data_IF_347855873898
#
_entry.id   IF_347855873898
#
_cell.length_a   1.000
_cell.length_b   1.000
_cell.length_c   1.000
_cell.angle_alpha   90.00
_cell.angle_beta   90.00
_cell.angle_gamma   90.00
#
_symmetry.space_group_name_H-M   'P 1'
#
loop_
_entity.id
_entity.type
_entity.pdbx_description
1 polymer ?
#
# COMPACT_ATOMS: atom_id res chain seq x y z
N UNK A 1 -4.74 3.13 31.23
CA UNK A 1 -3.18 3.42 30.51
C UNK A 1 -2.42 2.74 30.20
N UNK A 2 -2.02 1.68 29.04
CA UNK A 2 -0.85 0.99 28.72
C UNK A 2 -0.06 1.72 27.75
N UNK A 3 1.21 1.62 28.40
CA UNK A 3 2.16 2.80 28.37
C UNK A 3 2.84 1.82 26.40
N UNK A 4 2.80 3.25 25.69
CA UNK A 4 3.47 3.03 24.18
C UNK A 4 4.61 3.51 24.13
N UNK A 5 5.69 3.46 23.04
CA UNK A 5 7.05 3.96 23.21
C UNK A 5 7.15 5.14 22.87
N UNK A 6 5.61 6.01 22.30
CA UNK A 6 5.18 7.12 22.32
C UNK A 6 4.93 7.68 23.51
N UNK A 7 5.35 7.42 24.71
CA UNK A 7 5.60 7.76 25.77
C UNK A 7 6.44 9.07 26.50
N UNK A 8 6.73 9.84 25.32
CA UNK A 8 7.61 11.32 25.02
C UNK A 8 8.48 11.38 26.21
N UNK A 9 9.42 11.05 25.98
CA UNK A 9 10.60 11.59 26.84
C UNK A 9 10.70 13.49 26.09
N UNK A 10 10.90 14.52 26.91
CA UNK A 10 10.85 15.39 25.81
C UNK A 10 12.43 15.87 25.36
N UNK A 11 12.41 16.18 24.01
CA UNK A 11 13.80 16.51 22.74
C UNK A 11 13.05 17.90 22.74
N UNK A 12 14.43 18.14 22.06
CA UNK A 12 14.11 19.59 21.12
C UNK A 12 12.65 19.88 20.63
N UNK A 13 12.12 20.29 20.10
CA UNK A 13 10.46 20.77 19.44
C UNK A 13 11.15 21.64 18.13
N UNK A 14 12.36 21.53 17.92
CA UNK A 14 13.00 22.73 17.24
C UNK A 14 13.28 22.17 15.36
N UNK A 15 12.43 22.35 14.32
CA UNK A 15 12.72 21.91 13.09
C UNK A 15 14.32 22.36 12.93
N UNK A 16 14.77 21.42 12.03
CA UNK A 16 16.22 21.74 11.66
C UNK A 16 16.21 23.02 10.82
N UNK A 17 16.63 24.54 11.02
CA UNK A 17 16.21 25.71 10.08
C UNK A 17 16.97 25.66 9.01
N UNK A 18 17.58 24.79 8.35
CA UNK A 18 17.90 24.70 7.07
C UNK A 18 17.16 23.52 6.51
N UNK A 19 16.31 22.69 6.55
CA UNK A 19 15.24 22.12 6.27
C UNK A 19 13.71 22.86 6.56
N UNK A 20 13.70 24.02 7.02
CA UNK A 20 12.24 24.59 6.76
C UNK A 20 11.63 24.80 5.40
N UNK A 21 10.54 24.54 5.39
CA UNK A 21 9.54 25.15 3.67
C UNK A 21 10.17 24.34 2.73
N UNK A 22 10.63 23.42 2.99
CA UNK A 22 11.23 22.32 1.67
C UNK A 22 10.36 21.23 1.86
N UNK A 23 9.68 20.62 0.72
CA UNK A 23 8.79 19.66 0.73
C UNK A 23 9.72 17.99 0.71
N UNK A 24 9.63 17.26 1.65
CA UNK A 24 10.38 16.07 1.66
C UNK A 24 9.50 14.72 0.37
N UNK A 25 10.51 14.02 0.28
CA UNK A 25 9.82 13.00 -0.15
C UNK A 25 10.10 11.37 0.76
N UNK A 26 9.59 10.62 0.79
CA UNK A 26 9.66 9.49 1.65
C UNK A 26 9.55 8.17 0.49
N UNK A 27 10.90 7.68 1.40
CA UNK A 27 10.75 5.95 0.71
C UNK A 27 10.54 4.74 1.85
N UNK A 28 9.50 4.30 1.57
CA UNK A 28 9.68 2.91 2.85
C UNK A 28 9.87 1.56 1.87
N UNK A 29 11.26 1.68 2.24
CA UNK A 29 11.75 0.34 2.07
C UNK A 29 11.28 -1.30 2.54
N UNK A 30 11.62 -2.43 1.47
CA UNK A 30 10.61 -3.49 2.24
C UNK A 30 11.44 -4.43 2.83
N UNK A 31 11.07 -5.24 3.49
CA UNK A 31 11.37 -6.26 4.73
C UNK A 31 10.57 -6.95 5.39
N UNK A 32 9.11 -7.18 4.96
CA UNK A 32 8.28 -7.44 5.45
C UNK A 32 7.87 -7.05 6.77
N UNK A 33 7.49 -7.87 8.24
CA UNK A 33 6.89 -7.09 9.27
C UNK A 33 7.83 -5.97 9.90
N UNK A 34 9.14 -6.68 10.31
CA UNK A 34 10.04 -5.77 10.49
C UNK A 34 10.17 -4.44 10.23
N UNK A 35 10.21 -3.98 8.56
CA UNK A 35 10.02 -2.90 7.61
C UNK A 35 9.11 -2.14 8.32
N UNK A 36 7.89 -3.17 8.56
CA UNK A 36 6.89 -2.10 8.51
C UNK A 36 7.13 -1.48 9.93
N UNK A 37 7.08 -2.22 11.46
CA UNK A 37 7.83 -1.63 12.62
C UNK A 37 8.78 -0.17 12.73
N UNK A 38 10.13 -0.84 12.15
CA UNK A 38 11.27 0.09 11.39
C UNK A 38 10.17 1.69 10.92
N UNK A 39 9.59 1.51 10.02
CA UNK A 39 9.11 3.09 9.39
C UNK A 39 7.89 3.42 10.27
N UNK A 40 7.58 2.64 11.35
CA UNK A 40 6.50 3.34 11.74
C UNK A 40 6.89 4.10 12.89
N UNK A 41 8.36 3.79 13.43
CA UNK A 41 9.66 4.08 14.34
C UNK A 41 9.70 5.71 13.65
N UNK A 42 10.16 5.34 12.28
CA UNK A 42 10.86 6.62 11.23
C UNK A 42 10.02 7.43 11.32
N UNK A 43 8.57 7.10 10.67
CA UNK A 43 7.53 8.29 10.90
C UNK A 43 7.41 8.76 12.22
N UNK A 44 7.41 8.22 13.31
CA UNK A 44 7.50 8.86 14.98
C UNK A 44 8.83 10.18 14.87
N UNK A 45 9.76 9.18 14.61
CA UNK A 45 10.82 10.44 14.87
C UNK A 45 10.73 11.65 13.51
N UNK A 46 9.93 11.58 12.63
CA UNK A 46 10.27 12.76 11.45
C UNK A 46 8.42 13.25 12.30
N UNK A 47 7.90 12.66 12.78
CA UNK A 47 6.71 13.74 13.32
C UNK A 47 7.11 14.53 14.74
N UNK A 48 8.29 14.15 14.93
CA UNK A 48 8.64 14.26 16.84
C UNK A 48 9.68 15.55 16.14
N UNK A 49 10.27 15.70 15.20
CA UNK A 49 11.18 16.93 14.27
C UNK A 49 10.38 17.52 13.30
N UNK A 50 9.38 17.60 13.43
CA UNK A 50 8.34 18.43 12.77
C UNK A 50 8.48 18.54 10.94
N UNK A 51 9.14 17.06 10.66
CA UNK A 51 9.45 17.27 9.05
C UNK A 51 8.44 16.58 8.67
N UNK A 52 7.09 15.60 9.01
CA UNK A 52 6.28 14.74 8.56
C UNK A 52 5.22 15.77 8.08
N UNK A 53 5.29 16.72 8.41
CA UNK A 53 4.28 18.06 8.12
C UNK A 53 4.72 18.82 6.72
N UNK A 54 5.49 18.42 6.28
CA UNK A 54 6.40 18.90 4.74
C UNK A 54 6.35 17.45 3.89
N UNK A 55 5.97 16.52 4.44
CA UNK A 55 6.13 15.18 3.58
C UNK A 55 5.07 15.40 2.24
N UNK A 56 5.35 15.55 1.14
CA UNK A 56 4.34 15.46 0.20
C UNK A 56 4.75 14.61 -0.66
N UNK A 57 5.47 13.26 -1.18
CA UNK A 57 5.45 12.50 -1.87
C UNK A 57 6.37 10.89 -1.04
N UNK A 58 5.28 10.10 -1.09
CA UNK A 58 5.46 8.84 -0.64
C UNK A 58 5.43 7.49 -1.37
N UNK A 59 6.62 7.25 -1.34
CA UNK A 59 6.61 5.74 -2.32
C UNK A 59 6.63 4.44 -1.03
N UNK A 60 6.42 3.81 -1.78
CA UNK A 60 6.44 1.97 -0.90
C UNK A 60 6.34 0.94 -1.35
N UNK A 61 7.10 0.41 -0.56
CA UNK A 61 7.58 -1.55 -1.30
C UNK A 61 7.42 -2.25 0.14
N UNK A 62 6.62 -3.39 -0.17
CA UNK A 62 6.22 -4.46 1.07
C UNK A 62 5.75 -4.31 2.03
N UNK A 63 6.74 -4.46 3.09
CA UNK A 63 6.72 -3.94 4.40
C UNK A 63 6.48 -2.58 4.67
N UNK A 64 6.93 -1.72 3.91
CA UNK A 64 6.89 0.18 3.98
C UNK A 64 5.39 0.10 3.23
N UNK A 65 4.89 -0.76 2.75
CA UNK A 65 3.37 -0.60 2.09
C UNK A 65 2.18 -0.64 3.39
N UNK A 66 2.72 -1.48 3.88
CA UNK A 66 1.61 -1.76 5.14
C UNK A 66 1.55 -0.57 6.07
N UNK A 67 2.71 0.40 6.31
CA UNK A 67 3.12 1.44 7.14
C UNK A 67 2.68 2.57 6.16
N UNK A 68 2.52 2.60 5.20
CA UNK A 68 2.70 3.72 4.34
C UNK A 68 0.98 4.35 3.92
N UNK A 69 0.76 2.81 3.56
CA UNK A 69 -1.13 2.87 3.37
C UNK A 69 -1.80 3.05 4.30
N UNK A 70 -1.53 2.72 5.67
CA UNK A 70 -1.74 3.06 7.12
C UNK A 70 -1.73 4.21 7.54
N UNK A 71 -0.89 4.74 7.49
CA UNK A 71 -0.56 6.34 7.60
C UNK A 71 -1.19 7.39 6.19
N UNK A 72 -1.55 6.85 5.24
CA UNK A 72 -2.46 7.32 3.98
C UNK A 72 -3.52 7.69 4.55
N UNK A 73 -4.47 6.34 5.01
CA UNK A 73 -5.51 5.92 4.98
C UNK A 73 -6.10 7.32 6.73
N UNK A 74 -4.72 7.33 7.63
CA UNK A 74 -5.04 8.27 8.69
C UNK A 74 -5.20 9.52 8.16
N UNK A 75 -4.70 10.10 7.22
CA UNK A 75 -4.70 11.25 6.56
C UNK A 75 -5.86 11.11 6.26
N UNK A 76 -6.41 10.35 4.99
CA UNK A 76 -8.05 10.35 4.61
C UNK A 76 -8.67 10.45 5.75
N UNK A 77 -9.30 9.92 6.92
CA UNK A 77 -9.77 9.46 8.23
C UNK A 77 -9.89 10.88 8.73
N UNK A 78 -8.39 11.65 8.27
CA UNK A 78 -8.52 12.95 9.74
C UNK A 78 -8.07 12.82 10.71
N UNK A 79 -6.98 11.19 11.54
CA UNK A 79 -6.89 10.87 12.16
C UNK A 79 -5.67 11.42 12.75
N UNK A 80 -5.43 12.26 14.05
CA UNK A 80 -3.83 12.39 14.61
C UNK A 80 -3.00 11.65 14.33
N UNK A 81 -1.74 11.99 14.01
CA UNK A 81 -0.83 10.97 14.58
C UNK A 81 -0.66 9.88 15.48
N UNK A 82 -0.56 10.55 16.99
CA UNK A 82 -0.94 9.89 17.92
C UNK A 82 -1.76 8.28 17.83
N UNK A 83 -2.73 8.73 17.67
CA UNK A 83 -3.67 7.46 17.57
C UNK A 83 -3.56 6.80 16.08
N UNK A 84 -3.18 7.34 15.48
CA UNK A 84 -2.53 6.31 14.11
C UNK A 84 -1.34 5.34 14.29
N UNK A 85 -0.33 5.94 15.10
CA UNK A 85 0.72 4.96 15.80
C UNK A 85 0.05 4.14 17.11
N UNK A 86 -0.59 4.66 17.54
CA UNK A 86 -1.07 3.83 19.06
C UNK A 86 -2.05 2.79 18.02
N UNK A 87 -2.74 3.19 17.63
CA UNK A 87 -3.31 1.75 16.76
C UNK A 87 -2.57 0.98 16.21
N UNK A 88 -1.58 1.36 15.07
CA UNK A 88 -0.97 0.54 14.10
C UNK A 88 0.20 -0.52 14.88
N UNK A 89 0.57 0.45 16.07
CA UNK A 89 1.80 -0.55 16.76
C UNK A 89 1.16 -1.38 17.45
N UNK A 90 -0.47 -1.39 18.07
CA UNK A 90 -0.91 -2.64 18.70
C UNK A 90 -1.18 -3.46 17.52
N UNK A 91 -1.52 -3.09 16.32
CA UNK A 91 -1.53 -4.20 14.97
C UNK A 91 -0.44 -4.76 15.51
N UNK A 92 0.71 -3.93 15.29
CA UNK A 92 1.93 -4.65 14.61
C UNK A 92 2.28 -5.78 15.44
N UNK A 93 2.07 -5.24 17.37
CA UNK A 93 2.51 -5.90 18.00
C UNK A 93 2.10 -7.37 18.43
N UNK A 94 0.57 -7.35 18.59
CA UNK A 94 -0.59 -8.10 18.80
C UNK A 94 -1.19 -8.98 17.97
N UNK A 95 -0.43 -8.55 16.58
CA UNK A 95 -1.70 -9.54 15.28
C UNK A 95 -0.53 -10.64 14.66
N UNK A 96 -0.95 -11.80 14.81
CA UNK A 96 -0.18 -12.92 14.03
C UNK A 96 -0.63 -13.55 12.68
N UNK A 97 -0.79 -12.22 11.76
CA UNK A 97 -1.13 -12.30 10.38
C UNK A 97 -0.70 -13.62 9.92
N UNK A 98 0.06 -14.39 9.81
CA UNK A 98 0.67 -15.46 9.46
C UNK A 98 -0.63 -16.70 9.72
N UNK A 99 -0.95 -16.83 11.20
CA UNK A 99 -2.06 -17.71 11.63
C UNK A 99 -3.18 -17.60 11.05
N UNK A 100 -3.97 -16.27 11.20
CA UNK A 100 -4.96 -15.67 10.69
C UNK A 100 -4.98 -16.08 9.46
N UNK A 101 -3.97 -16.19 8.29
CA UNK A 101 -4.02 -16.35 6.89
C UNK A 101 -4.20 -17.44 6.39
N UNK A 102 -3.23 -18.48 7.60
CA UNK A 102 -3.68 -20.04 7.68
C UNK A 102 -5.19 -20.38 7.65
N UNK A 103 -5.76 -19.66 8.50
CA UNK A 103 -7.11 -19.59 9.19
C UNK A 103 -8.17 -19.39 7.74
N UNK A 104 -7.70 -18.04 7.47
CA UNK A 104 -8.65 -17.66 6.59
C UNK A 104 -8.39 -18.88 5.22
N UNK A 105 -7.44 -19.44 4.84
CA UNK A 105 -7.25 -20.38 3.63
C UNK A 105 -7.99 -21.70 4.30
N UNK A 106 -8.40 -22.09 4.99
CA UNK A 106 -9.04 -23.14 5.92
C UNK A 106 -10.32 -22.98 5.60
N UNK A 107 -10.86 -21.48 5.47
CA UNK A 107 -12.39 -21.48 5.72
C UNK A 107 -13.13 -20.30 5.11
N UNK A 108 -13.46 -20.99 3.90
CA UNK A 108 -14.87 -20.41 3.12
C UNK A 108 -13.96 -19.67 1.87
N UNK A 109 -15.78 -19.86 0.76
CA UNK A 109 -14.81 -19.08 -0.59
C UNK A 109 -14.36 -18.21 -0.89
N UNK A 110 -13.96 -18.60 -1.99
CA UNK A 110 -12.86 -17.23 -2.33
C UNK A 110 -13.31 -16.17 -2.81
N UNK A 111 -12.80 -14.76 -2.51
CA UNK A 111 -13.55 -13.93 -2.64
C UNK A 111 -13.24 -13.09 -3.84
N UNK A 112 -12.77 -13.38 -5.07
CA UNK A 112 -12.05 -13.38 -5.91
C UNK A 112 -12.45 -14.06 -7.32
N UNK A 113 -12.22 -13.18 -8.56
CA UNK A 113 -12.89 -13.68 -9.56
C UNK A 113 -12.35 -15.49 -10.13
N UNK A 114 -10.66 -15.47 -10.01
CA UNK A 114 -10.06 -16.87 -10.10
C UNK A 114 -10.44 -17.89 -9.39
N UNK A 115 -11.10 -17.66 -8.17
CA UNK A 115 -11.11 -18.83 -7.08
C UNK A 115 -10.35 -19.67 -6.43
N UNK A 116 -8.94 -19.09 -6.88
CA UNK A 116 -7.73 -19.52 -5.95
C UNK A 116 -7.94 -19.96 -4.75
N UNK A 117 -7.47 -21.14 -4.34
CA UNK A 117 -7.19 -21.13 -2.71
C UNK A 117 -5.34 -20.83 -2.43
N UNK A 118 -5.06 -19.65 -3.22
CA UNK A 118 -3.54 -19.21 -2.31
C UNK A 118 -3.31 -18.48 -1.24
N UNK A 119 -2.53 -18.89 -0.35
CA UNK A 119 -2.23 -18.51 1.16
C UNK A 119 -1.76 -16.67 0.90
N UNK A 120 -1.22 -16.01 -0.23
CA UNK A 120 -1.68 -14.71 -0.62
C UNK A 120 -2.89 -13.99 -0.57
N UNK A 121 -3.57 -14.64 -1.09
CA UNK A 121 -4.88 -14.27 -1.00
C UNK A 121 -5.67 -14.19 0.31
N UNK A 122 -5.80 -15.21 0.71
CA UNK A 122 -5.96 -14.97 2.23
C UNK A 122 -5.19 -14.21 3.48
N UNK A 123 -4.23 -14.00 2.74
CA UNK A 123 -3.18 -12.60 3.10
C UNK A 123 -4.15 -11.16 3.21
N UNK A 124 -4.42 -11.07 1.63
CA UNK A 124 -5.08 -10.04 1.42
C UNK A 124 -6.69 -9.54 1.88
N UNK A 125 -7.27 -11.24 2.39
CA UNK A 125 -8.21 -10.96 3.34
C UNK A 125 -8.32 -10.65 4.61
N UNK A 126 -7.07 -11.17 4.88
CA UNK A 126 -6.78 -10.65 6.92
C UNK A 126 -6.42 -9.16 6.50
N UNK A 127 -5.71 -8.36 5.83
CA UNK A 127 -5.56 -7.47 5.60
C UNK A 127 -6.67 -6.28 5.40
N UNK A 128 -7.42 -6.99 4.70
CA UNK A 128 -9.14 -5.87 4.36
C UNK A 128 -9.98 -6.20 5.66
N UNK A 129 -9.96 -6.91 6.51
CA UNK A 129 -10.76 -7.59 7.81
C UNK A 129 -9.96 -6.49 9.19
N UNK A 130 -8.71 -6.13 8.73
CA UNK A 130 -8.06 -5.46 9.97
C UNK A 130 -7.83 -4.35 9.95
N UNK A 131 -6.40 -4.20 9.61
CA UNK A 131 -6.25 -2.38 9.54
C UNK A 131 -6.31 -1.61 8.31
N UNK A 132 -6.63 -2.28 6.62
CA UNK A 132 -7.60 -1.84 6.06
C UNK A 132 -9.01 -1.77 5.68
N UNK A 133 -9.95 -1.86 7.04
CA UNK A 133 -10.50 -1.20 6.88
C UNK A 133 -11.49 -0.36 7.37
N UNK A 134 -12.39 0.21 7.31
CA UNK A 134 -12.87 1.45 7.57
C UNK A 134 -13.56 1.32 8.55
N UNK A 135 -14.10 2.54 9.68
CA UNK A 135 -14.65 2.37 11.06
C UNK A 135 -16.42 1.66 10.39
N UNK A 136 -16.60 1.69 9.42
CA UNK A 136 -17.98 1.49 8.85
C UNK A 136 -17.52 0.12 8.26
N UNK A 137 -16.54 -0.75 9.00
CA UNK A 137 -16.47 -2.08 8.46
C UNK A 137 -16.14 -2.72 7.15
N UNK A 138 -16.19 -1.89 6.17
CA UNK A 138 -15.63 -2.03 4.49
C UNK A 138 -14.31 -1.90 4.32
N UNK A 139 -13.47 -2.56 3.49
CA UNK A 139 -12.70 -2.94 2.97
C UNK A 139 -12.01 -1.18 2.18
N UNK A 140 -11.38 -1.28 2.64
CA UNK A 140 -11.04 0.17 1.59
C UNK A 140 -10.20 0.13 0.25
N UNK A 141 -10.54 0.92 -0.62
CA UNK A 141 -9.81 0.81 -1.86
C UNK A 141 -9.12 1.85 -2.51
N UNK A 142 -8.57 2.06 -3.67
CA UNK A 142 -7.52 3.03 -3.79
C UNK A 142 -8.47 3.87 -4.06
N UNK A 143 -9.68 4.16 -4.60
CA UNK A 143 -10.49 5.17 -4.52
C UNK A 143 -10.72 6.45 -3.75
N UNK A 144 -10.56 5.71 -2.15
CA UNK A 144 -10.29 6.73 -1.41
C UNK A 144 -9.10 7.14 -0.80
N UNK A 145 -7.66 6.60 -1.45
CA UNK A 145 -6.70 7.57 -1.53
C UNK A 145 -6.67 8.56 -2.95
N UNK A 146 -7.47 8.67 -4.05
CA UNK A 146 -7.33 8.88 -5.31
C UNK A 146 -8.07 10.19 -5.03
N UNK A 147 -8.94 9.91 -4.37
CA UNK A 147 -10.10 10.93 -4.10
C UNK A 147 -9.76 11.96 -2.77
N UNK A 148 -8.95 12.04 -2.01
CA UNK A 148 -8.46 12.55 -0.50
C UNK A 148 -7.91 13.46 -0.98
N UNK A 149 -7.98 14.57 -0.42
CA UNK A 149 -7.29 15.78 -0.45
C UNK A 149 -6.56 16.20 1.38
N UNK A 150 -5.55 14.91 0.53
CA UNK A 150 -4.45 15.12 1.64
C UNK A 150 -3.13 16.15 1.51
N UNK A 151 -2.07 16.31 2.54
CA UNK A 151 -1.34 16.94 2.16
C UNK A 151 0.05 16.45 0.72
N UNK A 152 0.00 14.84 1.36
CA UNK A 152 0.82 14.02 0.25
C UNK A 152 0.26 13.63 -1.31
N UNK A 153 0.87 14.18 -1.83
CA UNK A 153 0.11 14.57 -3.31
C UNK A 153 1.09 13.82 -4.48
N UNK A 154 1.70 13.36 -4.26
CA UNK A 154 2.64 11.58 -5.16
C UNK A 154 2.28 10.30 -3.60
N UNK A 155 1.80 9.65 -4.33
CA UNK A 155 2.01 8.44 -3.63
C UNK A 155 2.16 7.17 -4.44
N UNK A 156 3.00 6.20 -3.82
CA UNK A 156 3.81 5.27 -4.92
C UNK A 156 3.14 3.93 -4.11
N UNK A 157 2.27 2.80 -4.27
CA UNK A 157 2.27 1.45 -3.86
C UNK A 157 2.77 0.42 -5.15
N UNK A 158 4.31 0.59 -4.74
CA UNK A 158 4.88 -0.41 -6.16
C UNK A 158 5.48 -2.08 -5.79
N UNK A 159 4.96 -2.43 -7.04
CA UNK A 159 4.78 -3.99 -7.30
C UNK A 159 5.81 -4.15 -8.59
N UNK A 160 5.99 -5.12 -9.23
CA UNK A 160 6.78 -5.74 -9.91
C UNK A 160 5.62 -6.37 -10.99
N UNK A 161 5.66 -6.41 -12.13
CA UNK A 161 5.20 -7.42 -12.97
C UNK A 161 6.40 -7.91 -13.59
N UNK A 162 6.36 -9.51 -12.87
CA UNK A 162 6.94 -10.66 -12.71
C UNK A 162 7.27 -11.03 -14.07
N UNK A 163 6.69 -11.05 -14.85
CA UNK A 163 6.85 -11.95 -16.07
C UNK A 163 7.74 -10.95 -17.37
N UNK A 164 8.27 -9.54 -17.15
CA UNK A 164 8.40 -8.59 -18.16
C UNK A 164 9.40 -8.07 -16.92
N UNK A 165 9.58 -8.51 -15.24
CA UNK A 165 10.78 -7.80 -14.94
C UNK A 165 10.33 -6.36 -14.66
N UNK A 166 9.09 -5.82 -14.87
CA UNK A 166 9.49 -3.99 -14.55
C UNK A 166 8.52 -3.75 -13.45
N UNK A 167 9.03 -2.28 -12.93
CA UNK A 167 7.89 -1.74 -12.16
C UNK A 167 6.39 -1.80 -12.26
N UNK A 168 5.61 -1.78 -11.17
CA UNK A 168 4.21 -2.00 -11.78
C UNK A 168 3.58 -1.18 -10.76
N UNK A 169 3.04 0.10 -10.63
CA UNK A 169 2.51 1.21 -9.74
C UNK A 169 1.17 1.05 -9.74
N UNK A 170 0.64 1.53 -8.00
CA UNK A 170 -0.87 1.37 -7.99
C UNK A 170 -0.58 2.87 -7.59
N UNK A 171 -0.85 4.27 -7.73
CA UNK A 171 -0.30 5.72 -7.45
C UNK A 171 -1.03 7.02 -7.42
N UNK A 172 -1.27 7.89 -6.76
CA UNK A 172 -1.74 8.77 -7.05
C UNK A 172 -1.05 9.53 -7.03
N UNK A 173 -1.27 10.71 -8.24
CA UNK A 173 -0.46 11.93 -8.53
C UNK A 173 -0.93 12.93 -8.96
N UNK A 174 -0.63 14.39 -8.56
CA UNK A 174 -0.91 15.52 -9.04
C UNK A 174 -0.83 15.28 -10.28
N UNK A 175 -0.09 14.89 -11.07
CA UNK A 175 0.17 15.12 -12.36
C UNK A 175 -0.85 14.41 -13.38
N UNK A 176 -2.28 14.64 -14.05
CA UNK A 176 -3.32 14.33 -14.74
C UNK A 176 -2.60 13.33 -15.60
N UNK A 177 -1.20 13.22 -15.91
CA UNK A 177 -1.02 11.88 -17.06
C UNK A 177 -0.45 10.69 -16.23
N UNK A 178 -0.03 10.71 -14.91
CA UNK A 178 0.86 9.67 -14.29
C UNK A 178 -0.52 8.71 -14.67
N UNK A 179 0.45 7.14 -15.04
CA UNK A 179 -0.67 6.07 -15.11
C UNK A 179 -0.72 5.26 -13.53
N UNK A 180 -1.71 4.82 -13.53
CA UNK A 180 -1.60 3.60 -12.89
C UNK A 180 -1.16 2.15 -13.46
N UNK A 181 -0.10 1.69 -13.37
CA UNK A 181 0.41 0.32 -13.92
C UNK A 181 1.94 0.78 -14.23
N UNK A 182 1.83 0.16 -15.65
CA UNK A 182 3.47 0.20 -16.12
C UNK A 182 3.48 1.35 -17.50
N UNK A 183 4.35 0.79 -18.27
CA UNK A 183 4.55 1.40 -19.24
C UNK A 183 3.80 0.75 -20.60
N UNK A 184 3.12 -0.90 -20.65
CA UNK A 184 2.51 -1.30 -21.04
C UNK A 184 1.06 -1.50 -20.94
N UNK A 185 0.83 -1.66 -19.64
CA UNK A 185 -0.17 -1.82 -18.96
C UNK A 185 -0.73 -0.37 -18.56
N UNK A 186 -1.74 0.31 -18.32
CA UNK A 186 -2.44 1.50 -17.48
C UNK A 186 -3.86 1.04 -17.74
N UNK A 187 -4.03 1.55 -16.42
CA UNK A 187 -5.88 1.36 -15.93
C UNK A 187 -6.50 2.68 -15.94
N UNK A 188 -7.74 2.91 -16.54
CA UNK A 188 -8.35 3.68 -16.22
C UNK A 188 -8.54 4.53 -14.62
N UNK A 189 -8.21 5.57 -14.31
CA UNK A 189 -8.67 6.33 -12.75
C UNK A 189 -9.21 5.47 -12.26
N UNK A 190 -10.71 5.81 -12.82
CA UNK A 190 -11.73 5.21 -12.47
C UNK A 190 -12.28 3.94 -12.25
N UNK A 191 -11.83 3.17 -13.08
CA UNK A 191 -11.90 1.95 -12.97
C UNK A 191 -10.71 1.64 -11.75
N UNK A 192 -9.62 1.60 -11.76
CA UNK A 192 -8.37 2.11 -10.37
C UNK A 192 -9.19 1.99 -9.20
N UNK A 193 -10.24 3.40 -9.14
CA UNK A 193 -11.20 3.51 -8.13
C UNK A 193 -11.84 1.74 -6.99
N UNK A 194 -11.95 1.33 -7.77
CA UNK A 194 -12.24 -0.12 -7.33
C UNK A 194 -11.75 -1.12 -6.84
N UNK A 195 -10.39 -0.88 -6.96
CA UNK A 195 -9.37 -2.27 -6.29
C UNK A 195 -9.24 -1.65 -4.94
N UNK A 196 -9.27 -3.02 -4.46
CA UNK A 196 -9.15 -3.09 -2.99
C UNK A 196 -7.84 -2.68 -2.56
N UNK A 197 -7.48 -1.81 -1.34
CA UNK A 197 -6.27 -1.42 -1.20
C UNK A 197 -5.42 -2.49 -0.34
N UNK A 198 -6.05 -3.49 -0.09
CA UNK A 198 -5.47 -4.56 0.65
C UNK A 198 -5.06 -5.52 -0.66
N UNK A 199 -5.49 -5.72 -1.76
CA UNK A 199 -4.89 -6.30 -2.67
C UNK A 199 -3.65 -5.97 -3.06
N UNK A 200 -3.53 -4.56 -3.17
CA UNK A 200 -2.36 -3.74 -3.82
C UNK A 200 -1.38 -4.07 -2.63
N UNK A 201 -2.00 -3.84 -1.34
CA UNK A 201 -0.39 -4.15 -0.20
C UNK A 201 0.05 -5.49 0.10
N UNK A 202 -0.80 -6.48 -0.64
CA UNK A 202 -0.74 -8.16 -0.68
C UNK A 202 0.03 -8.30 -2.07
N UNK A 203 0.13 -7.83 -3.14
CA UNK A 203 0.80 -7.58 -4.33
C UNK A 203 1.73 -6.79 -4.11
N UNK A 204 2.17 -6.11 -2.99
CA UNK A 204 3.53 -5.29 -2.94
C UNK A 204 4.47 -6.13 -2.09
N UNK A 205 3.75 -6.99 -1.26
CA UNK A 205 4.69 -8.10 -0.50
C UNK A 205 4.47 -9.39 -0.82
N UNK A 206 3.98 -9.76 -1.73
CA UNK A 206 4.42 -11.23 -2.22
C UNK A 206 5.39 -11.65 -2.80
N UNK A 207 6.58 -11.84 -1.93
CA UNK A 207 7.89 -12.21 -2.60
C UNK A 207 8.32 -13.30 -2.70
N UNK A 208 9.25 -13.88 -3.97
CA UNK A 208 9.13 -15.12 -4.44
C UNK A 208 9.79 -15.72 -3.53
N UNK A 209 8.97 -16.89 -3.76
CA UNK A 209 9.49 -18.03 -2.18
C UNK A 209 8.74 -18.23 -1.28
N UNK A 210 7.86 -17.09 -0.67
CA UNK A 210 7.07 -17.33 0.47
C UNK A 210 5.48 -17.05 0.03
N UNK A 211 5.64 -16.25 -1.12
CA UNK A 211 4.36 -16.27 -1.55
C UNK A 211 4.11 -16.21 -3.02
N UNK A 212 2.91 -17.17 -3.38
CA UNK A 212 2.30 -17.20 -4.79
C UNK A 212 2.52 -15.76 -5.64
N UNK A 213 2.40 -15.15 -6.56
CA UNK A 213 2.13 -14.21 -7.71
C UNK A 213 0.93 -14.07 -7.39
N UNK A 214 0.10 -12.68 -7.58
CA UNK A 214 -1.01 -12.18 -8.04
C UNK A 214 -1.30 -12.17 -9.52
N UNK A 215 -1.93 -12.77 -9.74
CA UNK A 215 -2.37 -12.98 -11.11
C UNK A 215 -3.59 -11.79 -11.37
N UNK A 216 -3.09 -10.32 -11.30
CA UNK A 216 -4.26 -9.13 -12.16
C UNK A 216 -5.02 -9.39 -13.07
N UNK A 217 -5.86 -9.21 -13.49
CA UNK A 217 -7.33 -8.57 -12.43
C UNK A 217 -7.76 -10.37 -11.24
N UNK A 218 -7.66 -10.95 -12.33
CA UNK A 218 -8.06 -12.22 -11.59
C UNK A 218 -8.48 -12.79 -10.13
N UNK A 219 -7.03 -12.17 -9.71
CA UNK A 219 -6.77 -12.50 -7.63
C UNK A 219 -6.94 -11.23 -7.49
N UNK A 220 -7.87 -10.38 -7.71
CA UNK A 220 -8.40 -9.11 -7.07
C UNK A 220 -9.74 -9.22 -6.43
N UNK A 221 -10.19 -9.21 -5.36
CA UNK A 221 -11.57 -8.42 -4.79
C UNK A 221 -12.41 -7.50 -5.74
N UNK A 222 -13.27 -7.19 -6.23
CA UNK A 222 -14.23 -6.59 -6.89
C UNK A 222 -15.34 -6.55 -6.46
N UNK A 223 -15.87 -5.80 -6.88
CA UNK A 223 -17.64 -5.63 -6.48
C UNK A 223 -18.66 -6.77 -7.18
N UNK A 224 -19.23 -7.46 -6.09
CA UNK A 224 -19.82 -8.40 -6.97
C UNK A 224 -19.03 -9.61 -7.38
N UNK A 225 -17.86 -9.64 -7.22
CA UNK A 225 -16.88 -10.52 -7.37
C UNK A 225 -16.65 -10.76 -9.01
N UNK A 226 -16.57 -9.38 -10.07
CA UNK A 226 -17.02 -9.39 -11.26
C UNK A 226 -15.82 -8.37 -11.35
N UNK A 227 -14.51 -8.91 -12.76
CA UNK A 227 -13.70 -7.72 -13.22
C UNK A 227 -14.29 -6.52 -13.54
N UNK A 228 -14.29 -5.11 -13.30
CA UNK A 228 -14.68 -4.31 -14.29
C UNK A 228 -14.50 -4.60 -15.97
N UNK A 229 -15.32 -4.06 -16.78
CA UNK A 229 -14.61 -4.16 -18.35
C UNK A 229 -13.46 -3.56 -18.63
N UNK A 230 -13.49 -2.11 -17.66
CA UNK A 230 -12.39 -0.99 -18.32
C UNK A 230 -11.38 -2.16 -17.53
N UNK A 231 -11.16 -2.39 -16.95
CA UNK A 231 -9.80 -3.29 -16.07
C UNK A 231 -9.30 -4.60 -17.20
N UNK A 232 -10.62 -5.09 -17.81
CA UNK A 232 -10.15 -6.58 -18.63
C UNK A 232 -9.65 -5.66 -19.93
N UNK A 233 -9.83 -4.48 -20.41
CA UNK A 233 -10.07 -3.86 -21.42
C UNK A 233 -8.29 -3.99 -21.70
N UNK A 234 -8.10 -3.14 -20.03
CA UNK A 234 -6.43 -2.35 -20.13
C UNK A 234 -5.19 -3.53 -20.01
N UNK A 235 -5.59 -4.96 -19.30
CA UNK A 235 -4.95 -5.73 -19.72
C UNK A 235 -4.78 -6.41 -20.73
N UNK A 236 -5.66 -6.53 -21.24
CA UNK A 236 -5.88 -6.77 -22.68
C UNK A 236 -4.88 -6.44 -23.96
N UNK A 237 -4.39 -7.17 -24.38
CA UNK A 237 -3.65 -7.47 -25.71
C UNK A 237 -4.10 -7.74 -26.78
N UNK A 238 -4.15 -7.53 -27.92
CA UNK A 238 -4.53 -7.99 -29.77
C UNK A 238 -5.85 -8.52 -29.36
N UNK A 239 -7.01 -7.92 -28.20
CA UNK A 239 -8.43 -8.20 -28.16
C UNK A 239 -8.41 -9.50 -27.23
N UNK A 240 -7.34 -9.76 -26.73
CA UNK A 240 -7.32 -11.20 -25.71
C UNK A 240 -7.14 -10.69 -24.15
N UNK A 241 -8.23 -11.01 -23.16
CA UNK A 241 -7.76 -10.85 -22.11
C UNK A 241 -6.25 -11.58 -21.70
N UNK A 242 -5.58 -10.85 -20.83
CA UNK A 242 -4.07 -11.35 -20.18
C UNK A 242 -3.82 -10.88 -18.94
N UNK A 243 -3.62 -11.95 -18.17
CA UNK A 243 -3.01 -11.51 -16.71
C UNK A 243 -2.05 -11.12 -16.35
N UNK A 244 -1.94 -10.11 -15.65
CA UNK A 244 -0.46 -9.86 -15.12
C UNK A 244 0.14 -10.43 -13.93
N UNK A 245 0.92 -11.52 -13.50
CA UNK A 245 1.80 -11.77 -12.48
C UNK A 245 2.49 -10.49 -11.80
N UNK A 246 1.66 -10.21 -10.56
CA UNK A 246 2.23 -8.79 -9.80
C UNK A 246 2.97 -10.11 -8.36
N UNK A 247 4.26 -9.10 -8.33
CA UNK A 247 4.80 -9.45 -7.18
C UNK A 247 5.21 -8.36 -6.53
N UNK A 248 6.18 -8.71 -5.29
CA UNK A 248 6.79 -7.57 -3.94
C UNK A 248 7.59 -7.04 -5.13
N UNK A 249 7.55 -5.48 -4.89
CA UNK A 249 8.12 -4.17 -5.53
C UNK A 249 9.64 -4.39 -5.25
N UNK A 250 10.14 -4.87 -4.45
CA UNK A 250 11.58 -5.19 -4.08
C UNK A 250 12.05 -6.13 -5.04
N UNK A 251 11.55 -7.13 -5.95
CA UNK A 251 12.31 -7.34 -6.76
C UNK A 251 12.84 -6.17 -8.04
N UNK A 252 12.10 -5.19 -8.18
CA UNK A 252 12.88 -4.87 -9.15
C UNK A 252 13.45 -3.19 -8.50
N UNK A 253 12.55 -2.77 -7.19
CA UNK A 253 13.66 -1.65 -6.32
C UNK A 253 13.42 -1.98 -5.25
N UNK A 254 14.04 -2.28 -4.00
CA UNK A 254 13.38 -2.52 -2.98
C UNK A 254 13.71 -1.19 -1.82
N UNK A 255 14.28 -0.29 -2.48
CA UNK A 255 14.35 1.12 -1.91
C UNK A 255 12.80 1.66 -2.27
N UNK A 256 12.79 1.80 -3.35
CA UNK A 256 11.44 2.78 -3.93
C UNK A 256 11.57 4.12 -4.01
N UNK A 257 12.95 4.41 -4.77
CA UNK A 257 13.72 5.58 -4.88
C UNK A 257 13.35 6.24 -6.76
N UNK A 258 13.04 5.22 -7.32
CA UNK A 258 12.95 5.04 -8.54
C UNK A 258 11.40 6.09 -9.00
N UNK A 259 10.49 5.30 -8.42
CA UNK A 259 9.23 6.41 -7.93
C UNK A 259 8.99 7.45 -7.85
N UNK A 260 9.72 8.16 -6.41
CA UNK A 260 9.76 9.49 -6.18
C UNK A 260 10.92 9.85 -7.20
N UNK A 261 12.11 9.45 -8.02
CA UNK A 261 12.61 10.67 -8.82
C UNK A 261 11.69 10.84 -10.16
N UNK A 262 10.78 9.44 -10.52
CA UNK A 262 9.92 9.85 -11.46
C UNK A 262 8.84 11.03 -11.32
N UNK A 263 8.35 11.10 -9.95
CA UNK A 263 7.89 11.65 -9.74
C UNK A 263 8.04 13.34 -9.63
N UNK A 264 9.40 13.44 -9.66
CA UNK A 264 10.29 14.46 -9.93
C UNK A 264 10.05 15.21 -11.24
N UNK A 265 10.06 14.22 -12.80
CA UNK A 265 10.06 14.78 -13.89
C UNK A 265 8.83 14.93 -14.25
#
# INVERSE_FOLDING_TARGET
>A
MTTTPLDFKQFPEETPKDLSQIPIGLSLSGGGYRAAAFHLGTLAYLERIKLLTQLSRLSTVSGGTFTGSKYILSLVEGIGFLEFFQNFYRFLRDQDLFKAGLADLSQGPSRVPSGQPKLILSMANVYADTFLKSPQGHPYTLGEVLDAEISIKEISFNTTEFRTGVAFRFQKSANGRARIGNGNVSIPKDAAKEIRLADIVAASSCFPGGFEPLEFPQDFAWPNNQIPPKVKDAVGENGQFRSLALMDGGIFDNQGIDSLILSDS
#
